data_IF_622061092713
#
_entry.id   IF_622061092713
#
_cell.length_a   1.000
_cell.length_b   1.000
_cell.length_c   1.000
_cell.angle_alpha   90.00
_cell.angle_beta   90.00
_cell.angle_gamma   90.00
#
_symmetry.space_group_name_H-M   'P 1'
#
loop_
_entity.id
_entity.type
_entity.pdbx_description
1 polymer ?
#
# COMPACT_ATOMS: atom_id res chain seq x y z
N UNK A 1 0.58 -10.54 -23.74
CA UNK A 1 1.64 -9.30 -23.09
C UNK A 1 1.79 -8.21 -24.14
N UNK A 2 0.20 -7.94 -24.43
CA UNK A 2 0.24 -7.56 -25.57
C UNK A 2 0.24 -5.53 -25.47
N UNK A 3 -0.02 -5.13 -24.47
CA UNK A 3 -0.51 -3.83 -23.81
C UNK A 3 1.13 -3.36 -24.15
N UNK A 4 2.28 -3.98 -24.01
CA UNK A 4 3.33 -3.20 -24.22
C UNK A 4 4.02 -2.61 -25.78
N UNK A 5 3.43 -3.95 -26.73
CA UNK A 5 3.86 -4.31 -27.48
C UNK A 5 3.04 -3.49 -28.74
N UNK A 6 1.79 -3.50 -28.24
CA UNK A 6 0.63 -2.74 -29.48
C UNK A 6 0.10 -1.72 -28.76
N UNK A 7 -0.20 -0.81 -29.36
CA UNK A 7 -1.51 0.13 -29.28
C UNK A 7 -2.23 -0.19 -28.07
N UNK A 8 -2.61 0.04 -27.14
CA UNK A 8 -3.78 -0.38 -26.46
C UNK A 8 -5.15 0.28 -26.89
N UNK A 9 -5.81 -1.18 -26.92
CA UNK A 9 -7.24 -1.09 -27.38
C UNK A 9 -8.37 -0.93 -26.43
N UNK A 10 -8.95 -0.09 -26.13
CA UNK A 10 -10.40 0.12 -25.40
C UNK A 10 -11.29 -0.01 -25.87
N UNK A 11 -12.49 -0.24 -25.05
CA UNK A 11 -14.05 -0.22 -25.37
C UNK A 11 -14.45 1.42 -25.12
N UNK A 12 -14.54 2.08 -25.75
CA UNK A 12 -14.75 3.83 -26.38
C UNK A 12 -16.43 4.10 -25.64
N UNK A 13 -17.27 3.04 -25.54
CA UNK A 13 -18.46 3.36 -24.92
C UNK A 13 -18.21 2.82 -23.15
N UNK A 14 -17.61 2.80 -22.62
CA UNK A 14 -16.84 2.40 -21.45
C UNK A 14 -15.98 3.97 -20.72
N UNK A 15 -15.18 3.97 -21.62
CA UNK A 15 -14.16 4.76 -21.42
C UNK A 15 -14.11 5.94 -23.05
N UNK A 16 -14.55 7.02 -22.42
CA UNK A 16 -14.93 8.26 -23.46
C UNK A 16 -13.47 9.10 -23.94
N UNK A 17 -12.43 8.60 -23.88
CA UNK A 17 -11.07 8.73 -24.51
C UNK A 17 -10.10 8.32 -23.37
N UNK A 18 -8.73 8.59 -24.80
CA UNK A 18 -7.32 8.49 -24.09
C UNK A 18 -6.78 9.02 -22.89
N UNK A 19 -7.35 10.28 -22.60
CA UNK A 19 -7.05 10.89 -21.52
C UNK A 19 -7.78 10.37 -20.15
N UNK A 20 -9.07 10.15 -20.28
CA UNK A 20 -9.44 9.06 -19.16
C UNK A 20 -8.90 7.71 -19.00
N UNK A 21 -8.70 7.53 -19.81
CA UNK A 21 -8.12 5.96 -19.86
C UNK A 21 -6.68 5.80 -18.86
N UNK A 22 -5.70 7.24 -18.91
CA UNK A 22 -4.57 7.49 -18.82
C UNK A 22 -4.75 7.59 -16.57
N UNK A 23 -5.74 9.06 -16.93
CA UNK A 23 -6.09 9.12 -15.39
C UNK A 23 -6.70 8.19 -14.75
N UNK A 24 -7.69 7.37 -15.51
CA UNK A 24 -8.49 6.12 -14.77
C UNK A 24 -6.97 4.95 -13.82
N UNK A 25 -6.22 4.91 -15.02
CA UNK A 25 -4.50 3.76 -15.17
C UNK A 25 -4.02 4.54 -13.47
N UNK A 26 -3.68 5.85 -13.73
CA UNK A 26 -2.56 6.22 -12.40
C UNK A 26 -3.32 6.11 -11.14
N UNK A 27 -4.70 6.64 -11.41
CA UNK A 27 -6.04 6.28 -9.63
C UNK A 27 -5.41 5.01 -9.85
N UNK A 28 -5.52 4.21 -10.10
CA UNK A 28 -5.66 2.57 -10.42
C UNK A 28 -4.37 2.13 -9.96
N UNK A 29 -3.07 2.39 -10.70
CA UNK A 29 -2.41 2.41 -9.91
C UNK A 29 -1.32 2.85 -8.70
N UNK A 30 -1.94 4.70 -8.38
CA UNK A 30 -1.94 4.24 -6.91
C UNK A 30 -2.70 3.52 -5.81
N UNK A 31 -3.73 3.24 -6.26
CA UNK A 31 -4.33 2.18 -5.61
C UNK A 31 -3.54 1.00 -4.83
N UNK A 32 -3.10 0.57 -6.00
CA UNK A 32 -2.07 -1.01 -6.65
C UNK A 32 -0.87 -1.05 -5.64
N UNK A 33 -0.33 0.19 -5.72
CA UNK A 33 0.64 0.64 -4.81
C UNK A 33 0.45 0.95 -3.22
N UNK A 34 -0.69 1.19 -2.98
CA UNK A 34 -0.76 1.21 -1.63
C UNK A 34 -1.60 -0.51 -0.96
N UNK A 35 -1.11 -1.00 -2.11
CA UNK A 35 -2.08 -2.58 -1.23
C UNK A 35 -3.19 -3.11 -1.84
N UNK A 36 -4.08 -2.30 -2.50
CA UNK A 36 -4.80 -2.58 -3.33
C UNK A 36 -4.64 -4.39 -3.91
N UNK A 37 -5.63 -5.26 -3.76
CA UNK A 37 -5.20 -6.17 -4.46
C UNK A 37 -5.70 -6.18 -6.30
N UNK A 38 -4.80 -6.91 -7.11
CA UNK A 38 -5.14 -7.24 -8.59
C UNK A 38 -6.78 -7.54 -8.55
N UNK A 39 -7.85 -6.95 -9.58
CA UNK A 39 -9.06 -7.56 -10.34
C UNK A 39 -8.66 -8.87 -11.27
N UNK A 40 -7.75 -8.64 -11.70
CA UNK A 40 -7.43 -9.21 -12.82
C UNK A 40 -6.35 -10.03 -12.86
N UNK A 41 -6.41 -11.78 -13.50
CA UNK A 41 -4.97 -12.18 -13.32
C UNK A 41 -4.19 -11.60 -14.25
N UNK A 42 -2.92 -11.36 -14.15
CA UNK A 42 -2.47 -11.00 -15.53
C UNK A 42 -0.80 -11.40 -15.24
N UNK A 43 -0.11 -11.25 -16.40
CA UNK A 43 1.40 -11.50 -16.29
C UNK A 43 2.51 -10.47 -16.18
N UNK A 44 1.74 -9.03 -16.19
CA UNK A 44 2.34 -7.77 -15.88
C UNK A 44 3.07 -7.88 -14.67
N UNK A 45 4.37 -7.87 -14.89
CA UNK A 45 5.04 -7.55 -13.13
C UNK A 45 5.14 -6.06 -12.74
N UNK A 46 4.88 -5.17 -13.68
CA UNK A 46 4.99 -3.48 -13.52
C UNK A 46 3.30 -3.07 -12.95
N UNK A 47 3.17 -2.56 -12.04
CA UNK A 47 1.92 -2.21 -10.92
C UNK A 47 1.44 -1.07 -12.60
N UNK A 48 2.24 0.03 -13.27
CA UNK A 48 1.52 0.97 -14.06
C UNK A 48 0.70 -0.02 -15.49
N UNK A 49 1.53 -1.61 -15.46
CA UNK A 49 1.12 -1.87 -16.83
C UNK A 49 -0.40 -2.95 -16.24
N UNK A 50 -0.46 -3.66 -15.39
CA UNK A 50 -1.62 -3.86 -15.03
C UNK A 50 -2.96 -3.19 -14.41
N UNK A 51 -2.46 -1.59 -13.94
CA UNK A 51 -3.27 -1.26 -13.80
C UNK A 51 -3.89 -0.45 -15.44
N UNK A 52 -3.30 -0.48 -16.31
CA UNK A 52 -3.65 0.22 -17.70
C UNK A 52 -4.08 -1.31 -17.91
N UNK A 53 -3.85 -2.39 -17.81
CA UNK A 53 -4.53 -3.54 -17.90
C UNK A 53 -5.86 -3.90 -17.67
N UNK A 54 -5.83 -3.42 -16.62
CA UNK A 54 -7.31 -3.51 -15.61
C UNK A 54 -8.80 -2.56 -16.10
N UNK A 55 -8.08 -1.46 -16.48
CA UNK A 55 -9.04 0.07 -16.88
C UNK A 55 -9.19 -0.51 -18.49
N UNK A 56 -8.25 -0.64 -18.94
CA UNK A 56 -8.76 -1.04 -20.64
C UNK A 56 -9.47 -2.31 -20.64
N UNK A 57 -9.42 -3.55 -19.85
CA UNK A 57 -10.47 -4.46 -20.05
C UNK A 57 -11.83 -3.93 -19.24
N UNK A 58 -11.77 -2.77 -18.71
CA UNK A 58 -12.50 -2.63 -18.10
C UNK A 58 -12.80 -3.26 -16.61
N UNK A 59 -12.57 -3.77 -15.97
CA UNK A 59 -12.07 -4.80 -15.08
C UNK A 59 -12.80 -4.08 -13.60
N UNK A 60 -12.51 -2.45 -13.77
CA UNK A 60 -11.86 -1.31 -12.71
C UNK A 60 -13.31 -0.63 -13.50
N UNK A 61 -14.58 -0.43 -12.23
CA UNK A 61 -15.18 0.64 -12.68
C UNK A 61 -14.77 1.74 -12.95
N UNK A 62 -15.22 3.21 -14.03
CA UNK A 62 -14.53 4.72 -13.79
C UNK A 62 -16.28 4.90 -13.30
N UNK A 63 -15.63 6.03 -12.00
CA UNK A 63 -16.91 6.76 -11.74
C UNK A 63 -16.99 7.94 -12.24
N UNK A 64 -17.70 8.37 -13.33
CA UNK A 64 -18.09 10.05 -13.67
C UNK A 64 -19.25 10.95 -13.33
N UNK A 65 -19.41 12.33 -13.55
CA UNK A 65 -20.35 12.90 -12.93
C UNK A 65 -20.83 12.84 -11.23
N UNK A 66 -21.76 12.94 -11.34
CA UNK A 66 -22.16 13.10 -9.95
C UNK A 66 -21.49 12.10 -8.47
N UNK A 67 -21.34 10.63 -8.89
CA UNK A 67 -20.93 9.55 -8.90
C UNK A 67 -19.59 10.00 -8.35
N UNK A 68 -18.53 10.33 -9.40
CA UNK A 68 -17.35 11.01 -9.20
C UNK A 68 -17.08 11.81 -7.97
N UNK A 69 -17.98 12.67 -7.68
CA UNK A 69 -18.06 13.79 -6.79
C UNK A 69 -18.35 13.57 -5.53
N UNK A 70 -19.56 12.67 -5.70
CA UNK A 70 -19.55 12.14 -4.37
C UNK A 70 -19.11 11.18 -3.65
N UNK A 71 -18.21 10.01 -4.30
CA UNK A 71 -17.36 9.53 -3.82
C UNK A 71 -15.78 9.92 -3.27
N UNK A 72 -15.31 11.09 -4.25
CA UNK A 72 -14.34 11.60 -3.83
C UNK A 72 -14.40 12.66 -2.41
N UNK A 73 -15.97 13.33 -2.39
CA UNK A 73 -15.82 13.58 -1.04
C UNK A 73 -16.23 12.42 -0.02
N UNK A 74 -16.14 11.45 0.26
CA UNK A 74 -16.40 10.37 0.83
C UNK A 74 -15.24 10.73 1.08
N UNK A 75 -13.89 9.93 0.12
CA UNK A 75 -12.48 10.07 0.31
C UNK A 75 -12.11 10.53 1.06
N UNK A 76 -12.35 12.09 0.92
CA UNK A 76 -11.91 13.16 1.81
C UNK A 76 -12.09 13.30 3.31
N UNK A 77 -13.26 12.89 3.45
CA UNK A 77 -14.05 12.49 5.08
C UNK A 77 -13.62 11.49 5.64
N UNK A 78 -13.17 10.77 4.63
CA UNK A 78 -12.68 9.21 5.43
C UNK A 78 -10.94 9.60 5.77
N UNK A 79 -10.33 10.26 5.04
CA UNK A 79 -8.70 10.52 5.64
C UNK A 79 -8.87 11.71 6.23
N UNK A 80 -9.83 12.79 6.19
CA UNK A 80 -9.74 13.65 7.61
C UNK A 80 -10.27 13.34 9.16
N UNK A 81 -10.80 12.24 8.80
CA UNK A 81 -11.27 11.24 9.83
C UNK A 81 -10.12 10.36 10.58
N UNK A 82 -9.48 9.55 9.52
CA UNK A 82 -8.02 8.74 9.92
C UNK A 82 -6.99 9.62 10.23
N UNK A 83 -6.88 10.85 9.85
CA UNK A 83 -5.68 11.75 10.61
C UNK A 83 -5.88 12.67 11.74
N UNK A 84 -7.54 12.60 12.25
CA UNK A 84 -7.96 13.21 13.16
C UNK A 84 -7.95 12.18 14.25
N UNK A 85 -7.96 10.61 13.91
CA UNK A 85 -8.24 9.83 14.79
C UNK A 85 -6.56 9.52 15.74
N UNK A 86 -5.58 9.45 14.46
CA UNK A 86 -4.13 9.31 14.40
C UNK A 86 -3.42 10.71 15.42
N UNK A 87 -3.90 11.68 14.95
CA UNK A 87 -3.80 12.93 16.14
C UNK A 87 -4.14 12.70 17.53
N UNK A 88 -4.96 12.22 17.86
CA UNK A 88 -5.66 12.12 19.20
C UNK A 88 -5.23 10.77 19.68
N UNK A 89 -4.96 9.81 18.70
CA UNK A 89 -3.56 8.65 19.49
C UNK A 89 -2.94 9.27 19.99
N UNK A 90 -2.00 9.75 19.14
CA UNK A 90 -0.41 10.52 19.50
C UNK A 90 -0.57 11.40 20.87
N UNK A 91 -1.65 12.23 21.04
CA UNK A 91 -1.94 12.89 22.15
C UNK A 91 -2.37 12.63 23.29
N UNK A 92 -3.06 10.92 23.28
CA UNK A 92 -3.73 10.63 24.27
C UNK A 92 -2.31 9.44 24.87
N UNK A 93 -1.25 8.43 23.77
CA UNK A 93 -0.85 7.81 23.91
C UNK A 93 0.77 8.10 24.40
N UNK A 94 1.27 9.32 25.06
CA UNK A 94 2.72 9.67 25.26
C UNK A 94 3.52 8.78 25.61
N UNK A 95 2.91 8.23 27.06
CA UNK A 95 3.34 7.14 27.80
C UNK A 95 3.70 6.30 27.40
N UNK A 96 2.82 5.09 27.01
CA UNK A 96 3.07 3.78 25.99
C UNK A 96 4.42 3.82 25.25
N UNK A 97 4.35 5.01 24.61
CA UNK A 97 5.98 5.22 23.58
C UNK A 97 6.97 5.14 24.43
N UNK A 98 7.06 5.68 25.70
CA UNK A 98 8.34 5.32 26.66
C UNK A 98 8.30 4.52 26.97
N UNK A 99 7.20 3.75 27.86
CA UNK A 99 7.62 1.92 28.19
C UNK A 99 7.86 0.92 26.88
N UNK A 100 7.53 1.37 25.96
CA UNK A 100 7.97 0.36 24.67
C UNK A 100 8.85 0.69 24.63
N UNK A 101 9.49 1.72 24.42
CA UNK A 101 11.14 1.98 24.27
C UNK A 101 11.90 1.53 25.69
N UNK A 102 11.59 1.35 26.60
CA UNK A 102 12.42 0.82 27.32
C UNK A 102 12.48 -0.74 27.53
N UNK A 103 11.33 -1.09 27.08
CA UNK A 103 11.02 -2.94 27.09
C UNK A 103 12.09 -3.32 25.89
N UNK A 104 12.07 -2.69 24.82
CA UNK A 104 12.78 -2.78 23.35
C UNK A 104 14.64 -2.80 24.10
N UNK A 105 14.56 -1.80 24.68
CA UNK A 105 15.92 -1.85 25.26
C UNK A 105 16.43 -2.84 26.23
N UNK A 106 15.61 -3.26 27.09
CA UNK A 106 15.70 -4.29 27.79
C UNK A 106 16.11 -5.55 27.02
N UNK A 107 15.29 -5.92 25.94
CA UNK A 107 14.97 -7.17 25.48
C UNK A 107 16.32 -6.96 24.09
N UNK A 108 16.90 -6.02 23.94
CA UNK A 108 17.90 -5.73 22.97
C UNK A 108 19.25 -6.05 23.60
N UNK A 109 19.12 -5.71 24.73
CA UNK A 109 20.49 -5.59 25.94
C UNK A 109 20.19 -7.54 26.41
N UNK A 110 19.39 -8.33 26.43
CA UNK A 110 19.11 -9.81 27.11
C UNK A 110 19.34 -10.05 25.53
N UNK A 111 19.26 -9.95 24.51
CA UNK A 111 19.63 -10.69 23.19
C UNK A 111 20.92 -10.41 23.11
N UNK A 112 21.69 -9.53 23.09
CA UNK A 112 23.55 -9.37 23.18
C UNK A 112 23.87 -10.08 24.19
N UNK A 113 23.50 -10.11 25.36
CA UNK A 113 23.97 -10.34 26.28
C UNK A 113 24.24 -12.31 26.32
N UNK A 114 22.91 -13.22 25.35
CA UNK A 114 22.83 -13.99 25.46
C UNK A 114 23.57 -14.55 24.11
N UNK A 115 23.59 -14.04 23.27
CA UNK A 115 24.41 -13.86 22.10
C UNK A 115 25.98 -14.07 22.57
N UNK A 116 26.65 -12.83 23.35
CA UNK A 116 27.97 -12.86 23.94
C UNK A 116 28.17 -14.06 24.93
N UNK A 117 27.33 -14.93 25.62
CA UNK A 117 27.34 -16.19 26.89
C UNK A 117 27.51 -17.18 25.96
N UNK A 118 26.59 -17.40 25.04
CA UNK A 118 26.95 -18.73 24.08
C UNK A 118 27.96 -18.82 23.48
N UNK A 119 28.86 -17.37 22.94
CA UNK A 119 30.60 -17.44 22.16
C UNK A 119 30.96 -17.69 23.32
N UNK A 120 30.77 -16.87 24.74
CA UNK A 120 32.49 -17.45 25.37
C UNK A 120 31.98 -19.03 26.02
N UNK A 121 30.48 -19.44 26.08
CA UNK A 121 30.73 -21.01 26.61
C UNK A 121 31.09 -22.03 25.70
N UNK A 122 31.28 -21.21 24.15
CA UNK A 122 31.48 -22.57 22.92
C UNK A 122 32.76 -22.41 22.74
N UNK A 123 33.82 -21.17 23.29
CA UNK A 123 35.32 -21.30 23.51
C UNK A 123 36.04 -21.69 24.08
N UNK A 124 35.50 -21.45 25.75
CA UNK A 124 35.86 -21.96 26.80
C UNK A 124 35.34 -23.25 28.18
N UNK A 125 34.37 -23.80 27.18
CA UNK A 125 33.74 -24.95 27.92
C UNK A 125 33.55 -26.65 27.56
N UNK A 126 35.22 -26.84 26.56
CA UNK A 126 35.57 -28.30 26.85
C UNK A 126 36.81 -28.20 28.14
N UNK A 127 36.93 -28.50 29.21
CA UNK A 127 37.51 -29.50 29.66
C UNK A 127 37.77 -30.79 29.81
#
# INVERSE_FOLDING_TARGET
MDIISLPIAYDRQKIDGAYRLVVASVKRAKALSQGALPVISSRAQKITTLAIEEVATGAVKILTGEEAVRASEEEKKLTHKRMMDEAQQKETMPEDMTELEKDLKVYLSEKGESEQKKSIEDIFGDS
#
